data_IF_406052177907
#
_entry.id   IF_406052177907
#
_cell.length_a   1.000
_cell.length_b   1.000
_cell.length_c   1.000
_cell.angle_alpha   90.00
_cell.angle_beta   90.00
_cell.angle_gamma   90.00
#
_symmetry.space_group_name_H-M   'P 1'
#
loop_
_entity.id
_entity.type
_entity.pdbx_description
1 polymer ?
#
# COMPACT_ATOMS: atom_id res chain seq x y z
N UNK A 1 -28.16 2.97 10.22
CA UNK A 1 -26.75 3.92 10.78
C UNK A 1 -25.42 2.92 11.03
N UNK A 2 -25.63 1.69 11.12
CA UNK A 2 -24.28 0.73 11.24
C UNK A 2 -23.85 0.25 9.94
N UNK A 3 -24.68 0.73 8.84
CA UNK A 3 -23.85 0.23 7.61
C UNK A 3 -22.62 0.83 6.86
N UNK A 4 -21.94 1.92 7.51
CA UNK A 4 -21.02 2.37 7.03
C UNK A 4 -19.94 2.10 7.93
N UNK A 5 -19.80 1.75 8.95
CA UNK A 5 -19.04 1.36 10.36
C UNK A 5 -18.50 -0.18 9.67
N UNK A 6 -19.29 -1.22 9.01
CA UNK A 6 -19.63 -2.68 8.86
C UNK A 6 -18.24 -2.26 7.41
N UNK A 7 -18.80 -1.50 6.83
CA UNK A 7 -17.87 -1.33 5.32
C UNK A 7 -16.39 -0.67 5.66
N UNK A 8 -16.14 0.22 6.60
CA UNK A 8 -15.04 0.63 7.26
C UNK A 8 -14.37 -0.45 8.05
N UNK A 9 -15.13 -1.31 8.26
CA UNK A 9 -14.56 -2.26 9.28
C UNK A 9 -13.72 -3.45 8.12
N UNK A 10 -14.82 -3.89 7.26
CA UNK A 10 -14.10 -4.72 6.09
C UNK A 10 -13.35 -4.71 5.76
N UNK A 11 -13.41 -3.34 4.97
CA UNK A 11 -12.34 -2.33 4.26
C UNK A 11 -11.01 -2.38 4.85
N UNK A 12 -11.18 -1.75 6.29
CA UNK A 12 -10.00 -2.03 7.27
C UNK A 12 -9.33 -3.11 7.69
N UNK A 13 -9.79 -4.14 7.83
CA UNK A 13 -9.37 -5.55 8.05
C UNK A 13 -9.13 -6.55 6.78
N UNK A 14 -9.38 -6.40 5.59
CA UNK A 14 -8.86 -6.30 4.45
C UNK A 14 -7.84 -6.06 3.85
N UNK A 15 -7.54 -4.19 4.36
CA UNK A 15 -6.98 -3.23 3.57
C UNK A 15 -5.44 -3.82 4.60
N UNK A 16 -5.44 -3.93 5.94
CA UNK A 16 -4.61 -4.69 7.06
C UNK A 16 -3.72 -5.63 6.65
N UNK A 17 -4.19 -6.76 6.16
CA UNK A 17 -3.88 -8.37 5.91
C UNK A 17 -2.95 -7.59 4.77
N UNK A 18 -3.56 -7.35 3.32
CA UNK A 18 -2.58 -7.42 2.34
C UNK A 18 -2.02 -6.53 2.34
N UNK A 19 -1.33 -5.61 3.60
CA UNK A 19 -0.40 -4.42 3.99
C UNK A 19 0.38 -5.16 4.63
N UNK A 20 -0.03 -6.28 5.85
CA UNK A 20 0.75 -6.92 6.44
C UNK A 20 1.77 -7.72 5.25
N UNK A 21 1.17 -8.14 4.59
CA UNK A 21 1.97 -9.70 3.47
C UNK A 21 2.83 -8.61 2.47
N UNK A 22 2.60 -7.29 2.38
CA UNK A 22 3.52 -6.19 1.38
C UNK A 22 4.89 -6.03 1.87
N UNK A 23 4.16 -5.19 3.04
CA UNK A 23 5.43 -3.80 4.42
C UNK A 23 5.79 -4.80 4.63
N UNK A 24 5.64 -5.79 4.83
CA UNK A 24 6.88 -6.81 6.19
C UNK A 24 8.02 -7.14 5.36
N UNK A 25 7.93 -7.84 4.28
CA UNK A 25 8.76 -8.40 3.36
C UNK A 25 9.53 -6.82 2.67
N UNK A 26 9.03 -6.17 2.41
CA UNK A 26 9.35 -4.73 1.70
C UNK A 26 10.68 -3.83 3.04
N UNK A 27 9.75 -3.31 4.03
CA UNK A 27 10.45 -3.22 5.08
C UNK A 27 11.52 -3.36 5.78
N UNK A 28 11.50 -5.18 6.12
CA UNK A 28 12.71 -6.27 6.31
C UNK A 28 13.61 -6.01 5.24
N UNK A 29 13.23 -5.72 3.74
CA UNK A 29 14.20 -6.11 2.33
C UNK A 29 14.88 -4.50 3.10
N UNK A 30 14.09 -3.22 2.84
CA UNK A 30 15.24 -1.93 3.06
C UNK A 30 15.92 -1.68 4.35
N UNK A 31 15.32 -2.17 4.88
CA UNK A 31 16.36 -2.48 6.38
C UNK A 31 17.70 -3.02 6.85
N UNK A 32 17.65 -4.40 5.22
CA UNK A 32 18.72 -4.92 5.33
C UNK A 32 19.85 -5.15 4.53
N UNK A 33 19.27 -4.23 3.29
CA UNK A 33 20.00 -4.27 2.11
C UNK A 33 20.61 -2.76 1.50
N UNK A 34 21.78 -2.93 1.24
CA UNK A 34 22.66 -2.20 0.75
C UNK A 34 22.69 -1.85 -0.41
N UNK A 35 21.42 -2.84 -1.40
CA UNK A 35 21.38 -2.13 -2.91
C UNK A 35 21.28 -0.51 -3.48
N UNK A 36 21.96 -0.38 -4.09
CA UNK A 36 22.03 0.92 -4.98
C UNK A 36 20.35 1.15 -5.54
N UNK A 37 19.63 0.60 -5.11
CA UNK A 37 17.85 1.01 -5.69
C UNK A 37 17.04 1.21 -4.40
N UNK A 38 17.83 0.62 -3.83
CA UNK A 38 16.88 0.86 -1.76
C UNK A 38 16.28 2.88 -2.29
N UNK A 39 17.14 3.69 -2.38
CA UNK A 39 16.48 4.79 -2.15
C UNK A 39 15.58 5.11 -3.29
N UNK A 40 15.43 4.45 -4.49
CA UNK A 40 14.41 4.32 -5.23
C UNK A 40 13.15 3.77 -4.72
N UNK A 41 12.83 2.68 -4.08
CA UNK A 41 11.91 1.93 -3.64
C UNK A 41 11.81 2.99 -2.31
N UNK A 42 12.55 3.34 -1.48
CA UNK A 42 11.96 4.12 -0.36
C UNK A 42 11.14 5.52 -0.67
N UNK A 43 11.73 6.25 -1.89
CA UNK A 43 11.01 7.15 -2.55
C UNK A 43 9.51 6.93 -2.99
N UNK A 44 9.45 6.12 -3.88
CA UNK A 44 8.08 5.13 -4.05
C UNK A 44 7.02 5.02 -2.94
N UNK A 45 7.50 4.22 -2.02
CA UNK A 45 7.09 3.88 -0.76
C UNK A 45 6.30 5.45 -0.02
N UNK A 46 7.51 6.48 -0.37
CA UNK A 46 7.08 7.44 0.21
C UNK A 46 6.22 8.62 -0.51
N UNK A 47 6.07 8.28 -2.02
CA UNK A 47 4.96 9.15 -2.88
C UNK A 47 3.97 9.65 -2.12
N UNK A 48 2.85 8.68 -1.60
CA UNK A 48 1.99 8.99 -1.15
C UNK A 48 1.52 9.71 -0.02
N UNK A 49 2.62 10.13 0.84
CA UNK A 49 2.53 11.14 1.35
C UNK A 49 3.28 12.36 1.49
N UNK A 50 3.72 12.74 0.39
CA UNK A 50 4.26 13.76 -0.11
C UNK A 50 2.90 14.73 -0.93
N UNK A 51 2.50 13.75 -1.53
CA UNK A 51 1.18 14.40 -2.84
C UNK A 51 -0.02 14.61 -1.30
N UNK A 52 -1.17 15.92 -1.75
CA UNK A 52 -1.94 15.94 -1.49
C UNK A 52 -3.17 14.94 -1.91
N UNK A 53 -3.51 14.94 -0.94
CA UNK A 53 -4.95 13.62 -0.59
C UNK A 53 -5.69 13.75 -1.82
N UNK A 54 -6.34 15.33 -1.83
CA UNK A 54 -7.18 15.20 -3.23
C UNK A 54 -6.82 15.34 -4.51
N UNK A 55 -5.41 15.17 -4.29
CA UNK A 55 -4.49 15.02 -5.85
C UNK A 55 -4.38 13.60 -6.54
N UNK A 56 -3.78 12.73 -4.87
CA UNK A 56 -4.17 11.08 -4.93
C UNK A 56 -5.55 10.87 -5.15
N UNK A 57 -6.42 11.14 -4.44
CA UNK A 57 -7.87 10.73 -4.79
C UNK A 57 -7.96 10.71 -6.53
N UNK A 58 -7.51 12.18 -7.35
CA UNK A 58 -8.05 12.27 -8.34
C UNK A 58 -7.01 11.69 -9.46
N UNK A 59 -6.20 11.09 -8.84
CA UNK A 59 -4.84 10.28 -10.09
C UNK A 59 -5.45 9.09 -10.10
N UNK A 60 -5.93 8.32 -8.53
CA UNK A 60 -7.00 6.92 -8.86
C UNK A 60 -7.94 6.81 -9.41
N UNK A 61 -8.67 8.46 -9.19
CA UNK A 61 -10.19 8.29 -9.75
C UNK A 61 -9.19 8.28 -11.77
N UNK A 62 -9.03 8.68 -12.11
CA UNK A 62 -8.42 8.71 -13.69
C UNK A 62 -7.79 7.52 -13.59
N UNK A 63 -7.25 6.77 -13.10
CA UNK A 63 -6.01 5.91 -13.32
C UNK A 63 -7.14 4.02 -13.50
N UNK A 64 -8.32 4.31 -12.20
CA UNK A 64 -9.44 3.26 -12.39
C UNK A 64 -10.43 3.78 -13.04
N UNK A 65 -10.49 4.63 -14.11
CA UNK A 65 -11.64 5.18 -14.97
C UNK A 65 -11.36 3.89 -16.28
N UNK A 66 -12.85 3.64 -16.39
CA UNK A 66 -12.96 2.51 -17.84
C UNK A 66 -11.73 2.43 -19.36
N UNK A 67 -12.06 4.69 -19.43
CA UNK A 67 -10.94 4.80 -20.46
C UNK A 67 -9.10 4.63 -20.28
N UNK A 68 -8.90 4.07 -18.79
CA UNK A 68 -7.72 4.17 -19.11
C UNK A 68 -7.13 2.95 -18.74
N UNK A 69 -5.51 2.19 -18.84
CA UNK A 69 -5.24 1.41 -19.20
C UNK A 69 -5.77 0.03 -18.04
N UNK A 70 -5.80 0.80 -16.59
CA UNK A 70 -5.38 0.12 -15.31
C UNK A 70 -7.06 -0.34 -15.29
N UNK A 71 -7.71 0.76 -15.21
CA UNK A 71 -9.85 0.87 -15.01
C UNK A 71 -10.42 -0.42 -16.30
N UNK A 72 -9.93 -0.14 -17.61
CA UNK A 72 -10.29 -0.62 -18.52
C UNK A 72 -10.25 -2.55 -18.99
N UNK A 73 -8.56 -2.36 -18.52
CA UNK A 73 -8.24 -3.90 -18.24
C UNK A 73 -8.93 -4.77 -17.09
N UNK A 74 -9.22 -4.28 -15.66
CA UNK A 74 -10.20 -4.57 -15.02
C UNK A 74 -11.77 -4.84 -15.31
N UNK A 75 -12.48 -3.95 -16.37
CA UNK A 75 -13.52 -3.64 -16.79
C UNK A 75 -13.94 -4.65 -17.60
N UNK A 76 -12.80 -5.14 -18.71
CA UNK A 76 -12.39 -6.39 -19.67
C UNK A 76 -12.44 -7.67 -18.90
N UNK A 77 -12.08 -8.05 -18.02
CA UNK A 77 -11.88 -9.00 -16.86
C UNK A 77 -13.38 -9.55 -15.98
N UNK A 78 -13.30 -8.52 -15.61
CA UNK A 78 -14.43 -8.77 -14.39
C UNK A 78 -15.97 -8.08 -14.94
N UNK A 79 -15.85 -7.28 -16.15
CA UNK A 79 -17.19 -6.98 -16.30
C UNK A 79 -17.59 -5.90 -14.93
N UNK A 80 -16.82 -4.96 -14.29
CA UNK A 80 -17.43 -3.72 -13.09
C UNK A 80 -16.02 -2.96 -13.38
N UNK A 81 -16.77 -2.08 -13.28
CA UNK A 81 -15.63 -0.73 -12.68
C UNK A 81 -14.91 -0.56 -11.54
N UNK A 82 -13.45 -0.32 -11.60
CA UNK A 82 -12.67 -0.36 -10.62
C UNK A 82 -13.42 1.10 -9.71
N UNK A 83 -13.54 1.97 -10.69
CA UNK A 83 -13.84 3.23 -9.66
C UNK A 83 -15.09 3.14 -9.10
N UNK A 84 -14.96 3.82 -8.09
CA UNK A 84 -16.82 3.45 -6.76
C UNK A 84 -16.89 2.24 -6.61
N UNK A 85 -15.95 1.09 -6.35
CA UNK A 85 -16.49 0.01 -5.82
C UNK A 85 -15.45 -0.33 -4.21
N UNK A 86 -15.87 -1.30 -4.02
CA UNK A 86 -15.04 -1.94 -2.85
C UNK A 86 -13.37 -1.98 -3.16
N UNK A 87 -13.32 -3.01 -4.29
CA UNK A 87 -12.16 -3.18 -4.66
C UNK A 87 -11.43 -1.93 -4.95
N UNK A 88 -11.58 -0.89 -5.08
CA UNK A 88 -11.16 0.46 -5.68
C UNK A 88 -10.95 1.01 -4.62
N UNK A 89 -11.60 0.64 -3.31
CA UNK A 89 -11.24 1.10 -2.07
C UNK A 89 -10.38 0.57 -1.33
N UNK A 90 -10.25 -0.54 -1.66
CA UNK A 90 -9.66 -1.76 -0.80
C UNK A 90 -8.01 -0.77 -1.88
N UNK A 91 -7.68 -1.05 -3.46
CA UNK A 91 -6.55 -0.74 -3.68
C UNK A 91 -5.90 0.76 -3.19
N UNK A 92 -6.93 1.48 -3.12
CA UNK A 92 -7.03 3.40 -3.39
C UNK A 92 -5.94 3.33 -1.17
N UNK A 93 -6.95 2.66 -0.64
CA UNK A 93 -6.45 2.43 0.61
C UNK A 93 -5.37 2.22 0.66
N UNK A 94 -4.25 0.60 -0.04
CA UNK A 94 -3.45 -0.28 0.06
C UNK A 94 -2.41 1.21 -0.09
N UNK A 95 -2.38 1.71 -1.21
CA UNK A 95 -1.29 2.69 -1.34
C UNK A 95 -1.38 3.76 -0.99
N UNK A 96 -2.36 4.16 -0.61
CA UNK A 96 -2.76 5.15 0.65
C UNK A 96 -1.44 5.33 2.19
N UNK A 97 -1.94 3.55 2.79
CA UNK A 97 -1.85 3.44 3.78
C UNK A 97 -0.07 3.00 3.94
N UNK A 98 0.09 2.46 2.73
CA UNK A 98 1.31 1.79 2.21
C UNK A 98 2.38 2.61 3.46
N UNK A 99 3.00 4.03 3.05
CA UNK A 99 3.55 4.58 3.98
C UNK A 99 3.64 4.51 5.33
N UNK A 100 2.86 4.66 5.69
CA UNK A 100 2.76 4.34 7.28
C UNK A 100 2.25 2.67 7.60
N UNK A 101 2.57 2.02 6.65
CA UNK A 101 2.89 0.41 7.66
C UNK A 101 4.35 0.56 7.15
N UNK A 102 5.33 0.45 5.94
CA UNK A 102 6.65 0.35 5.65
C UNK A 102 7.34 0.66 6.44
N UNK A 103 7.27 2.55 6.98
CA UNK A 103 8.01 3.10 7.46
C UNK A 103 8.30 2.64 9.43
N UNK A 104 7.40 2.26 9.65
CA UNK A 104 7.11 2.14 11.36
C UNK A 104 8.19 0.66 11.39
N UNK A 105 7.78 -0.16 10.73
CA UNK A 105 8.24 -1.32 10.13
C UNK A 105 9.93 -1.63 9.80
N UNK A 106 10.12 -0.60 9.16
CA UNK A 106 11.36 -0.60 8.75
C UNK A 106 12.04 0.00 10.27
N UNK A 107 11.80 1.04 10.75
CA UNK A 107 12.41 1.77 11.76
C UNK A 107 12.39 0.41 12.69
N UNK A 108 11.68 -0.30 12.95
CA UNK A 108 11.74 -1.23 14.02
C UNK A 108 12.58 -2.46 13.46
N UNK A 109 13.06 -2.87 12.23
CA UNK A 109 14.03 -3.32 12.02
C UNK A 109 15.46 -3.05 12.08
N UNK A 110 15.86 -1.85 11.70
CA UNK A 110 16.46 -1.35 11.43
C UNK A 110 17.29 -0.86 13.32
N UNK A 111 16.19 -0.71 14.31
CA UNK A 111 16.86 -0.87 15.79
C UNK A 111 17.51 -2.22 16.02
N UNK A 112 16.70 -3.49 15.87
CA UNK A 112 16.45 -4.90 16.17
C UNK A 112 18.29 -5.19 16.04
N UNK A 113 18.77 -5.03 14.68
CA UNK A 113 20.09 -4.64 14.32
C UNK A 113 20.70 -6.14 13.95
N UNK A 114 21.65 -6.26 13.01
CA UNK A 114 21.66 -7.62 12.15
C UNK A 114 22.43 -8.26 13.51
N UNK A 115 23.11 -8.07 14.66
CA UNK A 115 24.03 -8.51 15.56
C UNK A 115 22.55 -9.11 16.40
N UNK A 116 21.59 -8.84 16.98
CA UNK A 116 20.30 -9.72 17.44
C UNK A 116 19.80 -11.14 16.69
N UNK A 117 20.30 -10.75 14.92
CA UNK A 117 19.33 -11.95 14.39
C UNK A 117 20.78 -13.09 13.72
N UNK A 118 21.95 -12.60 14.50
CA UNK A 118 22.89 -13.01 13.98
C UNK A 118 23.33 -14.20 15.25
N UNK A 119 23.12 -13.52 17.04
CA UNK A 119 22.66 -13.91 17.96
C UNK A 119 21.89 -15.31 17.99
N UNK A 120 20.85 -14.90 17.33
CA UNK A 120 19.77 -16.48 17.10
C UNK A 120 20.15 -17.70 16.43
N UNK A 121 21.00 -17.38 15.14
CA UNK A 121 21.66 -18.43 14.56
C UNK A 121 22.25 -19.27 15.20
#
# INVERSE_FOLDING_TARGET
>A
MIGPILLTLALASVTTVILMGIALPLAWWLATTRSRIRPVVEAVTALPLILPPTVLGFYFLLLMAPVSPLGGAWLQVTGSTLAFSFTGLVVASIVYSLPFAVQPLQAAFERVGPDMMEAAA
#
